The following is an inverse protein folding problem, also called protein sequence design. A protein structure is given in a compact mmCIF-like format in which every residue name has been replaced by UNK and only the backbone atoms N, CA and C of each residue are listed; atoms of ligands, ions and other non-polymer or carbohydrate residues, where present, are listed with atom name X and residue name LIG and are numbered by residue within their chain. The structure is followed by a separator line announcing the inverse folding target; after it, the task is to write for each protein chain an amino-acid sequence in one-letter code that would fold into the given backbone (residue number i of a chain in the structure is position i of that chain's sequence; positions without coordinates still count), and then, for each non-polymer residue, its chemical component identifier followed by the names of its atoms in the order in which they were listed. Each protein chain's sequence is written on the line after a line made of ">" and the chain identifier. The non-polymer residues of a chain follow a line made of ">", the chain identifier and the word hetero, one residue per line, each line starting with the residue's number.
data_IF_752008132201
#
_entry.id   IF_752008132201
#
_cell.length_a   1.000
_cell.length_b   1.000
_cell.length_c   1.000
_cell.angle_alpha   90.00
_cell.angle_beta   90.00
_cell.angle_gamma   90.00
#
_symmetry.space_group_name_H-M   'P 1'
#
loop_
_entity.id
_entity.type
_entity.pdbx_description
1 polymer ?
#
# COMPACT_ATOMS: atom_id res chain seq x y z
N UNK A 1 -8.13 15.98 -25.12
CA UNK A 1 -7.16 16.26 -24.15
C UNK A 1 -7.74 17.85 -23.74
N UNK A 2 -7.88 17.79 -21.93
CA UNK A 2 -8.13 18.72 -21.28
C UNK A 2 -6.89 20.00 -21.98
N UNK A 3 -6.93 20.75 -22.54
CA UNK A 3 -6.20 21.83 -22.89
C UNK A 3 -6.14 22.97 -21.63
N UNK A 4 -7.21 22.97 -20.91
CA UNK A 4 -7.42 23.73 -19.60
C UNK A 4 -7.59 23.14 -18.49
N UNK A 5 -6.33 23.44 -17.32
CA UNK A 5 -6.06 23.22 -16.08
C UNK A 5 -7.24 23.12 -15.24
N UNK A 6 -8.63 23.27 -15.03
CA UNK A 6 -9.30 23.23 -13.90
C UNK A 6 -10.22 21.97 -14.96
N UNK A 7 -10.51 21.80 -16.10
CA UNK A 7 -10.57 20.60 -16.25
C UNK A 7 -10.11 19.60 -15.77
N UNK A 8 -9.03 19.68 -16.36
CA UNK A 8 -7.72 18.23 -15.84
C UNK A 8 -7.52 18.09 -14.21
N UNK A 9 -8.04 18.92 -13.53
CA UNK A 9 -8.03 19.27 -12.24
C UNK A 9 -9.42 18.30 -11.72
N UNK A 10 -10.05 18.43 -12.34
CA UNK A 10 -11.16 17.87 -11.61
C UNK A 10 -11.38 16.33 -12.34
N UNK A 11 -10.17 15.66 -13.61
CA UNK A 11 -10.38 14.64 -13.30
C UNK A 11 -9.51 13.66 -13.12
N UNK A 12 -8.31 14.27 -12.14
CA UNK A 12 -7.39 13.66 -11.01
C UNK A 12 -8.00 13.33 -9.94
N UNK A 13 -9.15 12.75 -9.65
CA UNK A 13 -9.47 12.35 -8.49
C UNK A 13 -9.81 11.23 -8.35
N UNK A 14 -8.51 10.39 -7.53
CA UNK A 14 -9.30 8.83 -7.98
C UNK A 14 -8.01 7.72 -7.45
N UNK A 15 -7.74 6.71 -7.63
CA UNK A 15 -6.61 5.70 -7.28
C UNK A 15 -5.44 5.40 -8.51
N UNK A 16 -4.72 5.01 -8.32
CA UNK A 16 -3.87 4.86 -9.13
C UNK A 16 -2.43 4.04 -8.49
N UNK A 17 -1.90 3.19 -9.43
CA UNK A 17 -0.73 2.64 -8.85
C UNK A 17 0.55 2.88 -9.42
N UNK A 18 1.76 3.09 -8.82
CA UNK A 18 2.85 3.28 -9.56
C UNK A 18 3.74 2.52 -9.04
N UNK A 19 5.09 2.06 -9.93
CA UNK A 19 6.11 1.04 -9.26
C UNK A 19 7.01 1.96 -8.50
N UNK A 20 7.29 1.43 -7.36
CA UNK A 20 8.28 1.76 -6.20
C UNK A 20 9.71 1.08 -6.55
N UNK A 21 10.97 1.71 -7.18
CA UNK A 21 11.94 0.95 -6.89
C UNK A 21 12.35 0.35 -5.84
N UNK A 22 13.38 -0.56 -5.40
CA UNK A 22 14.31 -0.30 -4.41
C UNK A 22 14.89 0.55 -3.90
N UNK A 23 15.52 0.97 -2.86
CA UNK A 23 16.31 2.03 -2.39
C UNK A 23 15.93 3.47 -2.22
N UNK A 24 14.62 3.77 -2.69
CA UNK A 24 13.81 5.09 -2.57
C UNK A 24 12.35 5.14 -1.52
N UNK A 25 12.89 6.34 -0.87
CA UNK A 25 12.06 6.10 0.14
C UNK A 25 10.47 6.69 -0.18
N UNK A 26 9.33 6.02 0.18
CA UNK A 26 8.08 6.34 -0.78
C UNK A 26 7.55 7.40 -0.50
N UNK A 27 7.86 8.85 0.50
CA UNK A 27 8.00 10.01 0.74
C UNK A 27 8.26 10.53 -0.63
N UNK A 28 9.48 10.26 -1.47
CA UNK A 28 9.92 10.49 -2.54
C UNK A 28 8.99 10.35 -3.64
N UNK A 29 9.01 9.30 -3.76
CA UNK A 29 7.80 8.90 -5.12
C UNK A 29 6.66 9.74 -4.87
N UNK A 30 5.95 9.97 -3.74
CA UNK A 30 5.25 10.60 -3.47
C UNK A 30 4.79 12.14 -4.16
N UNK A 31 6.17 12.39 -3.20
CA UNK A 31 6.29 14.36 -3.41
C UNK A 31 6.65 14.42 -4.87
N UNK A 32 7.89 13.41 -5.59
CA UNK A 32 8.15 13.43 -7.04
C UNK A 32 6.68 13.47 -7.56
N UNK A 33 5.61 12.77 -7.10
CA UNK A 33 4.63 12.68 -8.18
C UNK A 33 4.03 14.09 -8.01
N UNK A 34 3.56 14.28 -6.89
CA UNK A 34 2.95 15.60 -6.57
C UNK A 34 3.39 16.72 -6.86
N UNK A 35 4.72 16.74 -7.25
CA UNK A 35 5.76 18.05 -7.95
C UNK A 35 5.42 17.97 -9.22
N UNK A 36 5.35 16.88 -10.00
CA UNK A 36 4.98 16.63 -11.76
C UNK A 36 3.55 17.01 -11.85
N UNK A 37 2.74 16.39 -11.12
CA UNK A 37 1.79 16.96 -11.10
C UNK A 37 0.85 18.12 -11.77
N UNK A 38 1.56 19.40 -9.90
CA UNK A 38 1.58 20.51 -10.42
C UNK A 38 2.20 21.12 -11.11
N UNK A 39 3.52 20.97 -11.56
CA UNK A 39 4.43 21.35 -12.91
C UNK A 39 3.31 21.11 -13.82
N UNK A 40 2.86 20.25 -14.22
CA UNK A 40 2.05 19.89 -15.70
C UNK A 40 0.33 20.46 -15.51
N UNK A 41 0.09 20.88 -14.49
CA UNK A 41 -1.41 21.78 -14.30
C UNK A 41 -1.19 22.91 -14.28
N UNK A 42 0.23 23.40 -13.80
CA UNK A 42 0.33 24.98 -14.23
C UNK A 42 1.34 25.19 -15.80
N UNK A 43 1.38 23.92 -16.57
CA UNK A 43 1.37 24.52 -18.12
C UNK A 43 0.56 24.42 -18.76
N UNK A 44 -0.23 23.82 -18.24
CA UNK A 44 -2.23 24.16 -19.31
C UNK A 44 -2.58 25.64 -19.41
N UNK A 45 -3.69 25.78 -20.16
CA UNK A 45 -4.49 26.79 -19.70
C UNK A 45 -4.92 27.09 -18.56
N UNK A 46 -4.96 28.65 -18.30
CA UNK A 46 -5.56 28.84 -16.92
C UNK A 46 -6.86 29.49 -17.47
N UNK A 47 -7.56 29.72 -16.61
CA UNK A 47 -8.71 30.91 -16.37
C UNK A 47 -7.84 32.73 -16.40
N UNK A 48 -8.50 33.45 -17.29
CA UNK A 48 -8.33 34.56 -17.38
C UNK A 48 -7.75 35.06 -16.08
N UNK A 49 -7.03 36.18 -15.75
CA UNK A 49 -7.81 37.03 -14.45
C UNK A 49 -8.80 37.89 -14.79
N UNK A 50 -9.35 38.22 -13.21
CA UNK A 50 -10.74 38.58 -13.69
C UNK A 50 -10.88 39.97 -14.05
N UNK A 51 -12.08 40.72 -14.19
CA UNK A 51 -11.52 42.54 -14.88
C UNK A 51 -12.50 43.14 -14.03
N UNK A 52 -11.81 44.30 -13.35
CA UNK A 52 -12.63 45.21 -12.83
C UNK A 52 -12.53 46.42 -13.73
N UNK A 53 -13.33 46.94 -13.59
CA UNK A 53 -13.98 48.58 -14.25
C UNK A 53 -13.09 49.44 -13.18
N UNK A 54 -12.29 50.38 -13.39
CA UNK A 54 -11.46 51.45 -13.24
C UNK A 54 -11.75 52.53 -13.79
N UNK A 55 -12.14 53.34 -13.18
CA UNK A 55 -12.75 55.30 -13.74
C UNK A 55 -11.11 55.73 -13.63
N UNK A 56 -10.79 55.97 -15.01
CA UNK A 56 -9.54 56.73 -15.39
C UNK A 56 -9.39 58.20 -15.21
N UNK A 57 -8.85 59.13 -14.68
CA UNK A 57 -8.83 60.28 -15.08
C UNK A 57 -7.79 60.79 -16.44
N UNK A 58 -8.70 61.30 -17.15
CA UNK A 58 -8.14 61.41 -18.50
C UNK A 58 -7.68 63.54 -18.36
N UNK A 59 -7.18 63.86 -19.20
CA UNK A 59 -6.90 65.23 -19.74
C UNK A 59 -7.60 65.16 -21.23
N UNK A 60 -8.48 66.47 -21.30
CA UNK A 60 -8.65 65.94 -22.99
C UNK A 60 -8.36 67.78 -23.30
N UNK A 61 -8.00 68.55 -24.35
CA UNK A 61 -7.60 69.27 -25.04
C UNK A 61 -9.40 70.19 -25.31
N UNK A 62 -10.20 70.82 -23.87
CA UNK A 62 -11.27 71.75 -24.94
C UNK A 62 -10.47 73.02 -25.04
N UNK A 63 -11.99 74.15 -25.68
CA UNK A 63 -11.67 75.53 -26.43
C UNK A 63 -11.19 76.32 -25.47
N UNK A 64 -11.37 76.05 -23.93
CA UNK A 64 -11.42 76.82 -23.37
C UNK A 64 -10.25 76.65 -21.82
N UNK A 65 -9.35 75.50 -22.53
CA UNK A 65 -8.43 74.89 -21.35
C UNK A 65 -8.00 73.50 -21.10
N UNK A 66 -7.73 72.90 -20.11
CA UNK A 66 -7.22 71.48 -20.19
C UNK A 66 -8.76 70.95 -18.96
N UNK A 67 -9.58 70.28 -19.89
CA UNK A 67 -10.95 69.14 -19.45
C UNK A 67 -10.64 67.76 -18.39
N UNK A 68 -10.95 67.72 -17.42
CA UNK A 68 -10.51 66.92 -16.80
C UNK A 68 -11.71 65.96 -17.13
N UNK A 69 -11.73 64.86 -17.67
CA UNK A 69 -12.86 63.39 -18.27
C UNK A 69 -12.18 62.44 -17.22
N UNK A 70 -13.45 61.75 -16.89
CA UNK A 70 -13.11 60.41 -16.67
C UNK A 70 -13.85 59.00 -17.41
N UNK A 71 -12.90 58.41 -17.48
CA UNK A 71 -13.21 57.11 -18.52
C UNK A 71 -12.99 56.04 -17.97
N UNK A 72 -14.33 55.35 -18.19
CA UNK A 72 -14.54 54.21 -17.23
C UNK A 72 -13.77 53.01 -18.45
N UNK A 73 -12.41 52.52 -17.94
CA UNK A 73 -11.72 51.54 -18.48
C UNK A 73 -11.80 50.05 -17.87
N UNK A 74 -12.25 49.16 -18.65
CA UNK A 74 -12.01 47.39 -17.96
C UNK A 74 -10.18 46.94 -18.11
N UNK A 75 -9.84 46.46 -17.01
CA UNK A 75 -8.87 46.48 -16.79
C UNK A 75 -8.61 45.09 -15.88
N UNK A 76 -7.59 43.90 -16.36
CA UNK A 76 -7.31 42.95 -15.53
C UNK A 76 -7.03 43.34 -13.74
N UNK A 77 -7.83 42.76 -13.00
CA UNK A 77 -7.42 42.93 -11.65
C UNK A 77 -5.60 42.18 -11.89
N UNK A 78 -5.09 42.71 -11.18
CA UNK A 78 -3.54 42.85 -11.50
C UNK A 78 -2.82 41.21 -10.11
N UNK A 79 -3.59 41.42 -8.60
CA UNK A 79 -3.44 40.73 -7.68
C UNK A 79 -3.81 39.22 -8.13
N UNK A 80 -4.77 39.13 -9.36
CA UNK A 80 -4.73 37.80 -10.18
C UNK A 80 -3.84 37.53 -10.86
N UNK A 81 -2.66 38.34 -11.61
CA UNK A 81 -2.07 37.87 -12.37
C UNK A 81 -1.03 37.11 -11.88
N UNK A 82 -0.41 36.39 -13.10
CA UNK A 82 0.67 34.98 -12.50
C UNK A 82 1.72 35.44 -11.51
N UNK A 83 2.50 36.86 -11.93
CA UNK A 83 3.20 37.44 -11.51
C UNK A 83 3.66 37.76 -10.15
N UNK A 84 2.16 38.20 -9.77
CA UNK A 84 2.04 38.73 -7.69
C UNK A 84 1.09 37.65 -7.49
N UNK A 85 0.75 36.56 -8.14
CA UNK A 85 0.01 35.42 -7.54
C UNK A 85 1.09 34.51 -7.36
N UNK A 86 1.54 34.03 -8.29
CA UNK A 86 2.38 32.79 -8.53
C UNK A 86 1.65 31.86 -9.34
N UNK A 87 2.03 30.58 -9.11
CA UNK A 87 1.50 29.32 -10.17
C UNK A 87 -0.15 29.55 -9.29
N UNK A 88 -1.13 28.97 -10.12
CA UNK A 88 -1.87 28.91 -9.77
C UNK A 88 -2.47 27.51 -8.75
N UNK A 89 -1.81 26.73 -8.85
CA UNK A 89 -1.53 25.36 -8.09
C UNK A 89 -0.79 25.20 -7.48
N UNK A 90 -0.91 25.12 -6.12
CA UNK A 90 0.77 25.42 -4.67
C UNK A 90 0.63 23.72 -4.28
N UNK A 91 -0.52 23.43 -4.19
CA UNK A 91 -0.62 22.07 -3.40
C UNK A 91 -1.85 21.00 -4.20
N UNK A 92 -1.50 19.71 -3.68
CA UNK A 92 -2.36 18.49 -4.42
C UNK A 92 -1.92 17.60 -3.16
N UNK A 93 -3.51 17.13 -3.09
CA UNK A 93 -3.48 15.97 -1.75
C UNK A 93 -3.17 14.95 -2.37
N UNK A 94 -2.26 14.24 -2.19
CA UNK A 94 -1.49 12.90 -2.83
C UNK A 94 -1.98 12.25 -1.36
N UNK A 95 -2.66 11.45 -0.83
CA UNK A 95 -2.47 10.17 -0.16
C UNK A 95 -1.45 8.61 -0.56
N UNK A 96 -0.87 8.16 0.46
CA UNK A 96 -0.68 6.81 0.06
C UNK A 96 -1.27 5.38 1.13
N UNK A 97 -1.63 4.44 0.02
CA UNK A 97 -2.04 3.46 0.57
C UNK A 97 -0.97 2.89 1.84
N UNK A 98 -1.13 1.50 1.18
CA UNK A 98 0.11 0.67 1.99
C UNK A 98 1.38 0.52 1.42
N UNK A 99 1.42 1.30 2.48
CA UNK A 99 3.38 1.98 2.47
C UNK A 99 4.53 0.72 2.26
N UNK A 100 5.17 0.79 1.42
CA UNK A 100 6.32 -0.32 0.91
C UNK A 100 7.77 0.66 2.18
N UNK A 101 8.39 -0.65 2.63
CA UNK A 101 9.57 -0.33 3.11
C UNK A 101 10.57 0.60 2.03
N UNK A 102 11.85 1.14 2.50
CA UNK A 102 12.73 1.76 1.79
C UNK A 102 13.53 0.97 0.32
N UNK A 103 13.36 -0.51 0.72
CA UNK A 103 14.42 -1.46 0.26
C UNK A 103 13.22 -2.49 -0.57
N UNK A 104 12.16 -2.25 -0.01
CA UNK A 104 11.60 -3.25 -1.02
C UNK A 104 10.95 -2.69 -2.23
N UNK A 105 10.25 -3.44 -3.06
CA UNK A 105 9.85 -2.53 -4.33
C UNK A 105 8.39 -3.11 -4.71
N UNK A 106 7.76 -2.58 -5.76
CA UNK A 106 6.48 -3.00 -6.49
C UNK A 106 5.71 -2.02 -6.44
N UNK A 107 4.41 -2.65 -6.97
CA UNK A 107 3.15 -1.72 -7.11
C UNK A 107 2.77 -1.06 -5.22
N UNK A 108 2.64 0.45 -5.66
CA UNK A 108 2.75 1.25 -5.13
C UNK A 108 1.21 2.44 -5.01
N UNK A 109 -0.01 1.71 -4.52
CA UNK A 109 -1.16 2.67 -4.80
C UNK A 109 -1.15 4.05 -4.09
N UNK A 110 -1.76 4.82 -4.60
CA UNK A 110 -1.69 6.55 -4.13
C UNK A 110 -3.20 7.39 -4.67
N UNK A 111 -3.90 7.54 -4.32
CA UNK A 111 -5.23 8.50 -4.17
C UNK A 111 -4.44 9.80 -4.17
N UNK A 112 -5.14 11.04 -5.14
CA UNK A 112 -5.00 11.89 -5.13
C UNK A 112 -6.78 12.66 -4.97
N UNK A 113 -6.75 13.48 -4.14
CA UNK A 113 -7.86 14.42 -3.82
C UNK A 113 -8.97 13.25 -3.22
N UNK A 114 -10.13 13.07 -4.07
CA UNK A 114 -11.29 12.18 -3.17
C UNK A 114 -10.72 10.57 -3.22
N UNK A 115 -9.62 10.23 -4.19
CA UNK A 115 -9.64 9.28 -4.22
C UNK A 115 -8.57 9.00 -2.49
N UNK A 116 -8.28 9.76 -1.49
CA UNK A 116 -7.71 9.75 -0.28
C UNK A 116 -8.47 9.32 0.74
N UNK A 117 -9.54 9.05 0.46
CA UNK A 117 -11.06 8.42 0.75
C UNK A 117 -11.16 7.08 0.58
N UNK A 118 -11.20 6.87 -0.57
CA UNK A 118 -10.84 5.91 -1.21
C UNK A 118 -9.90 4.58 -0.75
N UNK A 119 -8.74 5.45 -0.73
CA UNK A 119 -7.43 4.57 -0.21
C UNK A 119 -7.84 3.94 1.36
N UNK A 120 -8.56 4.62 2.29
CA UNK A 120 -9.01 4.17 3.75
C UNK A 120 -10.06 3.28 3.35
N UNK A 121 -11.06 3.30 2.34
CA UNK A 121 -12.06 2.45 2.42
C UNK A 121 -11.51 1.14 1.61
N UNK A 122 -10.60 0.88 0.82
CA UNK A 122 -9.71 -0.13 0.29
C UNK A 122 -8.83 -0.61 1.24
N UNK A 123 -8.43 0.08 2.21
CA UNK A 123 -7.39 -0.46 3.59
C UNK A 123 -8.35 -1.36 4.63
N UNK A 124 -9.65 -0.92 4.46
CA UNK A 124 -10.61 -1.41 5.99
C UNK A 124 -11.11 -2.57 4.81
N UNK A 125 -11.31 -2.59 3.23
CA UNK A 125 -11.57 -3.86 2.92
C UNK A 125 -10.90 -5.32 2.77
N UNK A 126 -9.64 -5.07 3.66
CA UNK A 126 -9.01 -6.11 4.46
C UNK A 126 -8.42 -7.24 2.94
N UNK A 127 -7.97 -6.25 2.12
CA UNK A 127 -7.69 -6.79 0.22
C UNK A 127 -6.17 -7.65 1.12
N UNK A 128 -6.17 -8.76 -0.28
CA UNK A 128 -5.22 -10.03 -0.24
C UNK A 128 -3.59 -8.77 -1.14
N UNK A 129 -2.54 -9.56 -0.34
CA UNK A 129 -1.36 -8.86 -1.25
C UNK A 129 -0.27 -9.78 -1.42
N UNK A 130 0.10 -9.63 -2.83
CA UNK A 130 0.82 -10.39 -2.85
C UNK A 130 2.37 -9.85 -3.41
N UNK A 131 3.33 -11.33 -2.70
CA UNK A 131 4.68 -10.57 -2.75
C UNK A 131 5.71 -12.08 -3.79
N UNK A 132 6.86 -11.72 -4.24
CA UNK A 132 7.88 -11.91 -4.90
C UNK A 132 8.69 -12.04 -3.63
N UNK A 133 9.20 -12.48 -2.66
CA UNK A 133 10.47 -12.85 -2.11
C UNK A 133 11.66 -13.62 -2.41
N UNK A 134 12.61 -12.85 -2.38
CA UNK A 134 14.02 -13.95 -2.58
C UNK A 134 14.80 -14.15 -1.01
N UNK A 135 15.00 -15.04 -1.21
CA UNK A 135 15.76 -15.91 0.07
C UNK A 135 17.48 -16.38 0.05
N UNK A 136 18.04 -16.47 0.78
CA UNK A 136 19.60 -16.97 0.87
C UNK A 136 19.98 -17.75 1.83
N UNK A 137 19.96 -19.36 1.51
CA UNK A 137 20.69 -20.17 2.13
C UNK A 137 22.02 -19.20 2.83
N UNK A 138 22.17 -19.78 4.54
CA UNK A 138 23.55 -20.38 4.78
C UNK A 138 24.50 -18.65 5.29
N UNK A 139 23.45 -18.20 5.70
CA UNK A 139 24.31 -16.33 6.10
C UNK A 139 22.62 -16.29 6.91
N UNK A 140 22.74 -15.47 8.20
CA UNK A 140 21.87 -15.35 9.23
C UNK A 140 22.76 -13.47 9.54
N UNK A 141 21.43 -12.92 9.77
CA UNK A 141 21.68 -11.45 9.94
C UNK A 141 21.16 -10.73 11.04
N UNK A 142 21.23 -9.66 11.76
CA UNK A 142 20.57 -9.22 12.94
C UNK A 142 18.88 -8.32 12.36
N UNK A 143 18.97 -8.23 11.03
CA UNK A 143 17.70 -7.39 10.29
C UNK A 143 16.90 -8.32 9.51
N UNK A 144 17.35 -9.52 9.56
CA UNK A 144 17.30 -10.63 8.82
C UNK A 144 17.33 -10.41 6.99
N UNK A 145 17.81 -9.49 6.77
CA UNK A 145 18.13 -8.83 5.63
C UNK A 145 20.07 -9.03 5.04
N UNK A 146 20.05 -9.39 3.68
CA UNK A 146 21.01 -9.51 3.17
C UNK A 146 22.35 -8.39 3.38
N UNK A 147 22.08 -7.10 3.66
CA UNK A 147 23.10 -5.85 3.95
C UNK A 147 23.54 -5.96 6.07
N UNK A 148 22.04 -7.05 6.22
CA UNK A 148 23.02 -6.64 8.10
C UNK A 148 23.75 -7.21 8.12
N UNK A 149 24.13 -6.91 9.39
CA UNK A 149 25.76 -7.84 10.03
C UNK A 149 25.27 -8.59 10.21
N UNK A 150 26.26 -9.34 9.49
CA UNK A 150 26.36 -10.92 9.76
C UNK A 150 26.40 -11.48 10.92
N UNK A 151 25.64 -12.60 11.71
CA UNK A 151 25.54 -13.07 12.59
C UNK A 151 26.28 -14.69 12.46
N UNK A 152 26.07 -15.07 11.73
CA UNK A 152 25.72 -16.20 11.84
C UNK A 152 26.19 -16.84 10.36
N UNK A 153 26.77 -17.97 10.05
CA UNK A 153 27.17 -18.61 8.75
C UNK A 153 26.90 -20.04 9.18
N UNK A 154 26.02 -20.92 7.96
CA UNK A 154 25.50 -22.14 7.90
C UNK A 154 25.77 -23.10 6.92
N UNK A 155 25.75 -24.39 6.80
CA UNK A 155 25.81 -24.85 6.01
C UNK A 155 24.32 -25.07 4.88
N UNK A 156 24.16 -25.49 3.43
CA UNK A 156 22.88 -25.55 2.97
C UNK A 156 22.91 -26.90 2.19
N UNK A 157 23.84 -27.32 2.02
CA UNK A 157 23.98 -28.78 1.07
C UNK A 157 22.67 -30.18 1.13
N UNK A 158 22.64 -30.22 2.81
CA UNK A 158 21.39 -30.92 3.07
C UNK A 158 19.72 -29.96 2.95
N UNK A 159 19.68 -28.80 2.19
CA UNK A 159 18.56 -28.47 1.91
C UNK A 159 18.14 -29.39 1.09
N UNK A 160 16.83 -29.89 0.70
CA UNK A 160 16.19 -29.87 -0.64
C UNK A 160 15.03 -29.15 -1.00
N UNK A 161 14.62 -29.21 -2.56
CA UNK A 161 12.88 -28.59 -2.92
C UNK A 161 11.86 -29.58 -1.76
N UNK A 162 11.86 -30.41 -1.33
CA UNK A 162 10.83 -31.21 -0.78
C UNK A 162 10.89 -31.15 0.41
N UNK A 163 12.08 -30.58 1.20
CA UNK A 163 12.25 -30.27 2.47
C UNK A 163 11.93 -28.55 2.89
N UNK A 164 11.54 -28.23 1.82
CA UNK A 164 11.22 -26.32 2.19
C UNK A 164 9.59 -26.82 1.48
N UNK A 165 9.30 -27.41 0.84
CA UNK A 165 8.29 -27.39 0.43
C UNK A 165 7.42 -28.26 1.74
N UNK A 166 7.28 -28.98 2.11
CA UNK A 166 7.08 -29.74 3.48
C UNK A 166 7.00 -28.24 4.31
N UNK A 167 7.93 -27.27 4.75
CA UNK A 167 7.55 -26.60 5.62
C UNK A 167 6.53 -25.38 5.00
N UNK A 168 6.82 -25.10 4.25
CA UNK A 168 5.85 -24.45 3.23
C UNK A 168 4.28 -24.79 3.59
N UNK A 169 4.15 -26.26 3.57
CA UNK A 169 3.11 -26.91 3.82
C UNK A 169 2.38 -26.31 5.36
N UNK A 170 3.25 -26.18 6.38
CA UNK A 170 3.41 -26.37 7.76
C UNK A 170 2.82 -25.02 7.98
N UNK A 171 3.46 -23.94 7.23
CA UNK A 171 3.22 -22.73 7.50
C UNK A 171 1.93 -22.29 6.45
N UNK A 172 1.89 -22.98 5.89
CA UNK A 172 -0.11 -22.33 5.34
C UNK A 172 -1.06 -23.13 6.22
N UNK A 173 -0.66 -23.82 6.54
CA UNK A 173 -1.84 -24.92 7.45
C UNK A 173 -1.90 -23.97 8.20
N UNK A 174 -0.98 -23.60 9.14
CA UNK A 174 -0.83 -22.66 10.88
C UNK A 174 -1.71 -21.76 10.32
N UNK A 175 -1.64 -21.35 9.18
CA UNK A 175 -1.97 -19.70 8.76
C UNK A 175 -3.33 -19.85 8.30
N UNK A 176 -3.97 -21.17 7.60
CA UNK A 176 -5.53 -21.33 7.23
C UNK A 176 -6.01 -21.52 8.95
N UNK A 177 -5.67 -21.76 9.85
CA UNK A 177 -6.35 -21.83 10.93
C UNK A 177 -6.43 -20.49 11.39
N UNK A 178 -5.38 -19.73 11.08
CA UNK A 178 -5.63 -18.67 12.05
C UNK A 178 -6.68 -17.67 11.12
N UNK A 179 -6.37 -17.98 10.05
CA UNK A 179 -7.23 -16.96 9.25
C UNK A 179 -9.15 -17.33 9.80
N UNK A 180 -9.58 -18.74 9.71
CA UNK A 180 -10.83 -18.97 10.33
C UNK A 180 -11.09 -18.39 11.54
N UNK A 181 -10.09 -18.33 12.57
CA UNK A 181 -10.10 -18.08 14.01
C UNK A 181 -10.35 -16.23 13.59
N UNK A 182 -9.58 -15.83 13.04
CA UNK A 182 -9.71 -13.74 12.73
C UNK A 182 -11.01 -13.55 11.78
N UNK A 183 -12.02 -14.69 11.03
CA UNK A 183 -12.76 -14.35 10.03
C UNK A 183 -14.17 -14.64 11.25
N UNK A 184 -14.20 -15.02 12.77
CA UNK A 184 -15.20 -15.04 12.80
C UNK A 184 -16.46 -16.11 12.60
N UNK A 185 -15.94 -17.01 11.62
CA UNK A 185 -16.83 -17.61 10.89
C UNK A 185 -17.20 -18.99 11.47
N UNK A 186 -18.05 -19.64 12.16
CA UNK A 186 -18.23 -21.03 12.20
C UNK A 186 -18.22 -22.01 10.77
N UNK A 187 -17.32 -22.63 11.30
CA UNK A 187 -16.98 -23.19 9.66
C UNK A 187 -18.10 -24.45 9.39
N UNK A 188 -19.08 -25.02 10.48
CA UNK A 188 -20.00 -25.56 10.08
C UNK A 188 -21.55 -24.94 9.35
N UNK A 189 -21.47 -23.46 9.45
CA UNK A 189 -22.37 -23.02 8.53
C UNK A 189 -22.66 -23.05 7.32
N UNK A 190 -23.53 -23.11 6.49
CA UNK A 190 -23.33 -22.88 5.51
C UNK A 190 -23.44 -21.62 4.26
N UNK A 191 -22.97 -20.10 5.34
CA UNK A 191 -22.34 -19.32 4.79
C UNK A 191 -20.74 -19.26 4.47
N UNK A 192 -19.67 -20.39 5.57
CA UNK A 192 -18.89 -21.09 5.66
C UNK A 192 -18.56 -21.36 4.32
N UNK A 193 -19.47 -22.42 3.80
CA UNK A 193 -19.68 -22.95 2.24
C UNK A 193 -19.55 -21.62 1.28
N UNK A 194 -20.61 -21.33 1.79
CA UNK A 194 -20.96 -20.00 0.13
C UNK A 194 -19.29 -19.18 0.31
N UNK A 195 -18.71 -18.90 1.24
CA UNK A 195 -17.54 -17.78 0.93
C UNK A 195 -16.51 -18.65 0.64
N UNK A 196 -16.35 -20.23 1.26
CA UNK A 196 -15.06 -20.46 0.44
C UNK A 196 -15.45 -20.85 -1.10
N UNK A 197 -16.61 -21.05 -1.37
CA UNK A 197 -16.86 -21.55 -2.68
C UNK A 197 -16.68 -20.06 -3.64
N UNK A 198 -16.86 -18.54 -3.22
CA UNK A 198 -16.47 -17.54 -3.14
C UNK A 198 -15.47 -17.01 -3.23
N UNK A 199 -14.27 -17.18 -2.48
CA UNK A 199 -12.88 -17.28 -2.43
C UNK A 199 -12.97 -16.07 -1.38
N UNK A 200 -14.09 -15.84 -0.33
CA UNK A 200 -14.24 -14.53 0.05
C UNK A 200 -13.90 -14.53 2.04
N UNK A 201 -13.25 -15.57 1.92
CA UNK A 201 -13.02 -15.66 3.56
C UNK A 201 -11.55 -14.68 4.13
N UNK A 202 -12.23 -13.79 5.00
CA UNK A 202 -11.19 -12.24 5.07
C UNK A 202 -11.35 -12.16 6.77
N UNK A 203 -10.46 -11.99 7.56
CA UNK A 203 -10.25 -11.14 9.21
C UNK A 203 -11.56 -9.99 9.29
N UNK A 204 -12.43 -9.94 9.72
CA UNK A 204 -13.22 -9.21 10.35
C UNK A 204 -13.06 -8.08 10.86
N UNK A 205 -11.64 -8.40 11.84
CA UNK A 205 -10.87 -6.89 12.68
C UNK A 205 -9.88 -7.38 12.20
N UNK A 206 -8.66 -6.48 12.89
CA UNK A 206 -7.44 -6.09 12.50
C UNK A 206 -6.40 -7.36 13.57
N UNK A 207 -6.18 -8.19 12.09
CA UNK A 207 -5.57 -9.63 12.90
C UNK A 207 -3.93 -9.54 12.53
N UNK A 208 -3.08 -10.00 13.60
CA UNK A 208 -1.62 -10.41 13.16
C UNK A 208 -1.62 -11.17 11.53
N UNK A 209 -0.47 -10.77 10.76
CA UNK A 209 -0.22 -11.15 9.33
C UNK A 209 -0.66 -12.28 9.07
N UNK A 210 -1.46 -12.58 8.37
CA UNK A 210 -1.85 -14.22 7.96
C UNK A 210 -1.13 -14.34 5.81
N UNK A 211 -0.71 -15.71 6.14
CA UNK A 211 -0.29 -15.94 4.62
C UNK A 211 -1.34 -17.09 4.15
N UNK A 212 -2.37 -16.34 3.68
CA UNK A 212 -3.30 -17.09 2.61
C UNK A 212 -2.62 -18.22 1.67
N UNK A 213 -1.57 -17.96 1.47
CA UNK A 213 -0.63 -18.88 -0.39
C UNK A 213 0.64 -18.56 0.32
N UNK A 214 1.32 -19.54 0.00
CA UNK A 214 2.83 -19.59 -0.05
C UNK A 214 3.07 -20.61 -0.87
N UNK A 215 4.47 -20.24 -2.07
CA UNK A 215 4.84 -21.63 -3.23
C UNK A 215 6.27 -21.08 -3.31
N UNK A 216 6.74 -22.12 -3.73
CA UNK A 216 8.18 -22.32 -4.14
C UNK A 216 8.22 -21.84 -5.73
N UNK A 217 8.49 -20.72 -6.24
CA UNK A 217 8.68 -20.50 -7.42
C UNK A 217 10.06 -20.99 -8.10
N UNK A 218 11.20 -20.52 -7.47
CA UNK A 218 12.51 -21.06 -8.35
C UNK A 218 13.75 -21.73 -6.69
N UNK A 219 13.97 -22.78 -6.54
CA UNK A 219 15.10 -23.17 -6.18
C UNK A 219 16.40 -23.90 -6.92
N UNK A 220 17.41 -22.84 -6.12
CA UNK A 220 18.97 -23.30 -6.66
C UNK A 220 19.59 -22.74 -5.34
N UNK A 221 19.43 -23.36 -4.80
CA UNK A 221 20.63 -23.52 -3.19
C UNK A 221 21.92 -22.85 -4.10
N UNK A 222 22.27 -21.46 -3.20
CA UNK A 222 21.41 -21.13 -1.75
C UNK A 222 20.39 -20.43 -2.22
N UNK A 223 20.24 -20.31 -2.97
CA UNK A 223 19.53 -18.86 -3.65
C UNK A 223 17.97 -19.77 -3.70
N UNK A 224 16.60 -19.10 -3.45
CA UNK A 224 15.37 -19.11 -3.63
C UNK A 224 14.45 -18.77 -3.40
N UNK A 225 13.57 -18.50 -4.40
CA UNK A 225 12.41 -17.58 -4.55
C UNK A 225 10.81 -17.75 -4.06
N UNK A 226 10.30 -17.19 -3.34
CA UNK A 226 9.16 -17.74 -2.94
C UNK A 226 7.60 -16.80 -3.82
N UNK A 227 6.52 -16.71 -3.52
CA UNK A 227 5.36 -16.24 -4.15
C UNK A 227 4.60 -16.18 -2.61
N UNK A 228 4.37 -15.19 -1.98
CA UNK A 228 3.66 -15.65 -1.08
C UNK A 228 2.34 -14.05 -0.86
N UNK A 229 1.23 -15.06 -0.85
CA UNK A 229 -0.26 -14.30 -0.49
C UNK A 229 -0.44 -13.85 0.66
N UNK A 230 -0.61 -12.85 1.12
CA UNK A 230 -1.10 -12.18 3.10
C UNK A 230 -1.68 -11.25 2.83
N UNK A 231 -2.18 -11.18 4.06
CA UNK A 231 -3.15 -10.05 4.83
C UNK A 231 -2.09 -9.70 6.01
N UNK A 232 -2.35 -8.26 6.02
CA UNK A 232 -1.78 -7.78 7.41
C UNK A 232 -0.75 -7.59 7.79
N UNK A 233 0.20 -8.14 6.70
CA UNK A 233 1.35 -8.45 6.87
C UNK A 233 2.09 -6.83 6.48
N UNK A 234 3.46 -7.21 7.47
CA UNK A 234 4.42 -6.14 7.12
C UNK A 234 6.12 -6.84 6.66
N UNK A 235 6.64 -5.67 5.51
CA UNK A 235 7.58 -6.18 4.63
C UNK A 235 8.93 -6.76 5.52
N UNK A 236 8.83 -6.36 7.13
CA UNK A 236 9.88 -6.98 7.81
C UNK A 236 9.24 -8.12 8.03
N UNK A 237 7.70 -8.80 8.21
CA UNK A 237 7.45 -9.61 8.74
C UNK A 237 7.92 -10.74 8.15
N UNK A 238 7.69 -10.49 6.31
CA UNK A 238 8.45 -11.53 5.10
C UNK A 238 9.91 -12.00 5.30
N UNK A 239 10.55 -10.77 5.79
CA UNK A 239 11.74 -11.27 5.72
C UNK A 239 12.01 -12.10 7.22
N UNK A 240 11.63 -12.03 8.44
CA UNK A 240 11.16 -12.73 9.23
C UNK A 240 10.72 -14.30 9.23
N UNK A 241 9.84 -14.55 8.03
CA UNK A 241 9.61 -15.86 7.71
C UNK A 241 10.56 -16.68 7.19
N UNK A 242 11.33 -15.69 5.99
CA UNK A 242 12.40 -16.45 5.42
C UNK A 242 13.58 -16.82 6.69
N UNK A 243 13.78 -16.14 7.51
CA UNK A 243 14.99 -16.28 8.84
C UNK A 243 14.12 -17.77 9.31
N UNK A 244 13.34 -17.97 9.85
CA UNK A 244 12.11 -18.58 10.28
C UNK A 244 12.23 -20.27 9.35
N UNK A 245 11.91 -20.12 7.74
CA UNK A 245 12.32 -21.26 6.90
C UNK A 245 13.60 -22.17 7.09
N UNK A 246 14.52 -20.78 7.15
CA UNK A 246 15.87 -20.85 7.31
C UNK A 246 16.09 -21.86 8.58
N UNK A 247 15.93 -21.82 9.68
CA UNK A 247 15.66 -22.32 11.16
C UNK A 247 15.28 -24.09 10.81
N UNK A 248 13.81 -24.09 10.12
CA UNK A 248 13.30 -25.46 10.25
C UNK A 248 13.81 -25.77 9.65
N UNK A 249 14.92 -25.80 8.52
CA UNK A 249 15.66 -26.15 7.71
C UNK A 249 16.66 -26.52 8.36
N UNK A 250 16.94 -26.66 9.73
CA UNK A 250 18.22 -26.83 9.97
C UNK A 250 19.69 -25.92 9.64
N UNK A 251 19.53 -25.07 9.34
CA UNK A 251 19.91 -23.71 8.70
C UNK A 251 20.24 -22.27 8.97
N UNK A 252 20.67 -21.26 8.21
CA UNK A 252 20.06 -19.99 8.72
C UNK A 252 19.63 -19.75 7.42
N UNK A 253 18.65 -18.63 7.08
CA UNK A 253 18.41 -17.67 5.60
C UNK A 253 18.01 -16.23 6.16
N UNK A 254 18.44 -15.64 4.86
CA UNK A 254 18.18 -14.19 5.07
C UNK A 254 17.52 -13.68 3.53
N UNK A 255 16.36 -12.33 4.06
CA UNK A 255 15.97 -12.35 3.02
C UNK A 255 16.70 -11.11 2.10
N UNK A 256 16.81 -11.36 0.58
CA UNK A 256 17.35 -10.39 -0.56
C UNK A 256 16.80 -9.22 -0.92
N UNK A 257 15.59 -9.69 -0.99
CA UNK A 257 14.72 -8.82 -1.72
C UNK A 257 12.91 -9.25 -1.36
N UNK A 258 12.41 -8.14 -1.64
CA UNK A 258 11.07 -8.01 -1.34
C UNK A 258 10.37 -7.60 -2.28
N UNK A 259 9.71 -7.98 -3.04
CA UNK A 259 8.55 -7.09 -4.53
C UNK A 259 7.09 -7.50 -3.82
N UNK A 260 6.54 -6.64 -3.88
CA UNK A 260 5.19 -6.67 -4.08
C UNK A 260 4.52 -6.58 -5.40
N UNK A 261 4.17 -7.83 -5.87
CA UNK A 261 3.72 -7.91 -7.26
C UNK A 261 1.66 -7.63 -7.39
N UNK A 262 1.27 -7.46 -6.66
CA UNK A 262 0.07 -7.29 -6.44
C UNK A 262 -0.32 -6.60 -4.80
N UNK A 263 -1.25 -5.22 -5.19
CA UNK A 263 -2.01 -4.55 -3.47
C UNK A 263 -3.85 -4.26 -3.74
N UNK A 264 -4.13 -5.80 -3.57
CA UNK A 264 -5.77 -5.64 -4.00
C UNK A 264 -5.99 -6.09 -5.10
N UNK A 265 -6.49 -5.05 -5.75
CA UNK A 265 -6.86 -5.00 -6.94
C UNK A 265 -6.09 -4.36 -7.89
N UNK A 266 -4.57 -3.98 -7.51
CA UNK A 266 -3.76 -3.28 -8.13
C UNK A 266 -2.64 -4.84 -8.46
N UNK A 267 -1.79 -4.94 -9.87
CA UNK A 267 -1.31 -5.44 -10.27
C UNK A 267 -0.11 -4.84 -10.92
N UNK A 268 0.93 -5.74 -11.26
CA UNK A 268 2.35 -4.93 -11.67
C UNK A 268 1.83 -4.33 -12.98
N UNK A 269 1.05 -4.77 -13.89
CA UNK A 269 0.47 -4.43 -15.17
C UNK A 269 -0.09 -3.31 -14.73
N UNK A 270 -0.39 -2.56 -13.95
CA UNK A 270 -1.22 -1.22 -13.32
C UNK A 270 -0.74 -0.17 -13.23
N UNK A 271 0.31 -0.65 -12.67
CA UNK A 271 1.45 0.06 -11.96
C UNK A 271 2.63 1.35 -13.04
N UNK A 272 2.25 1.98 -12.82
CA UNK A 272 3.34 3.56 -13.65
C UNK A 272 4.33 3.43 -13.78
N UNK A 273 5.38 3.40 -14.43
CA UNK A 273 6.60 3.71 -14.61
C UNK A 273 7.48 4.85 -13.87
N UNK A 274 8.49 5.23 -13.30
CA UNK A 274 8.88 6.43 -13.20
C UNK A 274 8.71 7.85 -14.42
N UNK A 275 9.05 7.26 -16.01
CA UNK A 275 8.98 8.21 -16.86
C UNK A 275 7.54 8.62 -17.22
N UNK A 276 6.49 7.80 -16.56
CA UNK A 276 5.28 8.03 -17.23
C UNK A 276 4.17 8.74 -15.87
N UNK A 277 5.09 9.55 -14.74
CA UNK A 277 4.61 10.33 -13.90
C UNK A 277 3.83 11.93 -14.46
N UNK A 278 3.45 11.34 -15.18
CA UNK A 278 2.82 12.65 -15.90
C UNK A 278 1.38 13.16 -15.73
N UNK A 279 0.85 14.30 -16.02
CA UNK A 279 -0.70 14.38 -15.52
C UNK A 279 -1.77 13.35 -16.81
N UNK A 280 -1.08 13.41 -18.09
CA UNK A 280 -2.06 12.31 -18.67
C UNK A 280 -2.16 11.04 -18.25
N UNK A 281 -1.05 10.07 -18.38
CA UNK A 281 -0.96 8.77 -17.40
C UNK A 281 -1.47 8.52 -16.44
N UNK A 282 -1.54 9.56 -15.55
CA UNK A 282 -2.02 9.01 -14.58
C UNK A 282 -3.62 9.39 -14.35
N UNK A 283 -4.02 10.19 -15.28
CA UNK A 283 -5.70 10.51 -15.47
C UNK A 283 -5.68 9.18 -16.29
N UNK A 284 -5.51 8.51 -17.17
CA UNK A 284 -5.92 7.71 -17.73
C UNK A 284 -5.60 6.30 -17.20
N UNK A 285 -4.46 6.32 -16.36
CA UNK A 285 -4.67 4.92 -14.90
C UNK A 285 -5.96 4.92 -14.14
N UNK A 286 -6.29 6.42 -13.93
CA UNK A 286 -7.49 6.83 -12.66
C UNK A 286 -8.30 6.13 -13.24
N UNK A 287 -9.10 6.72 -14.80
CA UNK A 287 -10.23 6.25 -15.85
C UNK A 287 -10.01 4.55 -15.60
N UNK A 288 -9.11 4.19 -16.46
CA UNK A 288 -8.86 2.20 -15.92
C UNK A 288 -8.84 1.72 -15.02
N UNK A 289 -8.82 2.12 -13.60
CA UNK A 289 -8.58 1.32 -12.43
C UNK A 289 -10.20 1.77 -11.70
N UNK A 290 -10.50 2.99 -12.03
CA UNK A 290 -11.77 3.24 -11.35
C UNK A 290 -13.18 2.34 -11.32
N UNK A 291 -13.53 1.39 -12.37
CA UNK A 291 -14.68 0.16 -12.70
C UNK A 291 -14.09 -0.75 -11.69
N UNK A 292 -12.62 -1.31 -11.33
CA UNK A 292 -12.36 -2.20 -10.77
C UNK A 292 -12.31 -2.03 -9.16
N UNK A 293 -12.00 -0.64 -8.47
CA UNK A 293 -11.95 -0.10 -7.20
C UNK A 293 -13.37 0.08 -6.81
N UNK A 294 -14.62 0.27 -8.16
CA UNK A 294 -15.71 0.76 -7.18
C UNK A 294 -16.27 -0.87 -7.32
N UNK A 295 -16.37 -1.94 -8.44
CA UNK A 295 -16.55 -2.69 -7.77
C UNK A 295 -16.22 -4.00 -7.10
N UNK A 296 -14.74 -3.53 -6.38
CA UNK A 296 -14.20 -4.30 -5.44
C UNK A 296 -14.88 -3.51 -3.96
N UNK A 297 -15.07 -2.37 -3.48
CA UNK A 297 -15.70 -1.45 -2.63
C UNK A 297 -16.73 -2.28 -2.56
N UNK A 298 -17.68 -2.36 -3.58
CA UNK A 298 -19.02 -2.61 -3.31
C UNK A 298 -19.32 -4.07 -2.82
N UNK A 299 -18.23 -4.84 -2.93
CA UNK A 299 -18.40 -6.29 -3.00
C UNK A 299 -18.03 -6.53 -1.05
N UNK A 300 -16.62 -5.59 -1.09
CA UNK A 300 -16.17 -5.39 0.63
C UNK A 300 -17.36 -4.87 1.47
N UNK A 301 -18.15 -4.03 0.54
CA UNK A 301 -19.13 -3.21 1.52
C UNK A 301 -20.42 -4.77 2.03
N UNK A 302 -21.26 -5.28 0.88
CA UNK A 302 -22.20 -6.09 0.81
C UNK A 302 -21.52 -7.42 1.64
N UNK A 303 -20.09 -7.59 1.50
CA UNK A 303 -19.26 -9.14 2.66
C UNK A 303 -19.78 -8.63 3.78
N UNK A 304 -19.62 -6.94 4.36
CA UNK A 304 -19.25 -6.33 5.80
C UNK A 304 -20.35 -6.28 6.13
N UNK A 305 -21.78 -6.16 5.28
CA UNK A 305 -23.58 -5.44 5.77
C UNK A 305 -23.67 -7.38 5.94
N UNK A 306 -23.74 -8.17 5.24
CA UNK A 306 -23.87 -9.75 5.26
C UNK A 306 -23.41 -10.25 6.73
N UNK A 307 -22.13 -9.87 7.06
CA UNK A 307 -21.46 -10.46 8.20
C UNK A 307 -22.03 -9.64 9.58
N UNK A 308 -22.26 -8.07 9.59
CA UNK A 308 -22.96 -7.14 10.32
C UNK A 308 -24.27 -7.90 11.03
N UNK A 309 -24.98 -8.54 9.66
CA UNK A 309 -26.63 -8.62 9.93
C UNK A 309 -26.92 -9.76 11.39
N UNK A 310 -25.31 -10.16 12.07
CA UNK A 310 -25.74 -11.73 12.59
C UNK A 310 -25.40 -11.55 14.29
N UNK A 311 -25.11 -10.16 14.87
CA UNK A 311 -25.29 -9.86 16.13
C UNK A 311 -26.29 -10.57 17.13
N UNK A 312 -26.77 -11.18 16.61
CA UNK A 312 -28.65 -11.94 17.13
C UNK A 312 -28.02 -13.33 17.55
N UNK A 313 -26.81 -13.29 18.59
CA UNK A 313 -26.93 -15.02 19.82
C UNK A 313 -25.17 -15.25 19.29
N UNK A 314 -24.41 -15.03 20.35
CA UNK A 314 -23.72 -15.54 21.33
C UNK A 314 -22.76 -15.05 22.17
N UNK A 315 -22.89 -14.23 22.94
CA UNK A 315 -22.05 -13.72 24.11
C UNK A 315 -21.46 -14.49 25.11
N UNK A 316 -21.13 -15.54 24.67
CA UNK A 316 -20.31 -16.83 25.74
C UNK A 316 -19.24 -16.96 25.80
N UNK A 317 -18.59 -16.76 24.54
CA UNK A 317 -17.43 -17.16 24.07
C UNK A 317 -16.08 -15.96 24.08
N UNK A 318 -16.51 -14.89 24.60
CA UNK A 318 -15.56 -13.71 25.18
C UNK A 318 -14.87 -13.70 26.17
N UNK A 319 -15.05 -14.64 27.58
CA UNK A 319 -14.55 -14.67 28.27
C UNK A 319 -13.46 -15.52 28.61
N UNK A 320 -12.97 -16.52 27.54
CA UNK A 320 -12.33 -17.40 27.47
C UNK A 320 -10.58 -16.68 26.67
N UNK A 321 -10.93 -15.21 26.65
CA UNK A 321 -10.06 -14.66 25.56
C UNK A 321 -8.44 -13.82 26.51
N UNK A 322 -8.72 -14.26 27.93
CA UNK A 322 -7.64 -13.64 28.59
C UNK A 322 -6.49 -14.69 29.00
N UNK A 323 -6.84 -15.85 29.12
CA UNK A 323 -6.11 -16.92 29.35
C UNK A 323 -4.88 -17.58 28.37
N UNK A 324 -4.70 -17.24 27.05
CA UNK A 324 -4.46 -18.09 26.64
C UNK A 324 -3.32 -16.74 25.43
N UNK A 325 -2.18 -15.63 26.13
CA UNK A 325 -1.47 -14.99 26.41
C UNK A 325 -0.26 -15.05 26.65
N UNK A 326 -0.53 -16.19 27.80
CA UNK A 326 0.46 -17.06 28.23
C UNK A 326 0.01 -18.16 28.52
N UNK A 327 0.93 -18.75 26.99
CA UNK A 327 1.23 -20.27 26.98
C UNK A 327 2.07 -20.57 25.80
N UNK A 328 3.63 -20.37 26.40
CA UNK A 328 4.38 -21.46 26.36
C UNK A 328 4.65 -21.90 24.36
N UNK A 329 5.41 -21.25 23.36
CA UNK A 329 6.01 -22.32 22.41
C UNK A 329 6.75 -22.28 23.33
N UNK A 330 7.01 -24.44 23.87
CA UNK A 330 7.61 -25.17 23.93
C UNK A 330 9.53 -25.01 23.54
N UNK A 331 9.88 -24.59 24.94
CA UNK A 331 10.79 -25.02 24.91
C UNK A 331 11.14 -26.49 25.67
N UNK A 332 11.51 -27.31 24.92
CA UNK A 332 11.85 -28.98 25.80
C UNK A 332 13.60 -29.14 25.80
N UNK A 333 13.80 -29.39 27.20
CA UNK A 333 14.92 -30.03 27.58
C UNK A 333 16.55 -29.63 28.01
N UNK A 334 15.75 -28.98 29.10
CA UNK A 334 17.21 -29.78 29.99
C UNK A 334 17.05 -29.94 31.22
N UNK A 335 16.47 -30.32 32.54
CA UNK A 335 16.93 -29.84 33.84
C UNK A 335 17.01 -31.32 34.42
N UNK A 336 18.16 -32.09 34.62
CA UNK A 336 18.56 -32.71 36.21
C UNK A 336 20.40 -32.37 36.19
N UNK A 337 21.18 -32.13 36.59
CA UNK A 337 20.89 -32.48 38.38
C UNK A 337 22.39 -31.23 38.88
N UNK A 338 21.56 -30.64 40.13
CA UNK A 338 22.15 -31.00 41.37
C UNK A 338 23.72 -30.16 41.70
N UNK A 339 23.26 -29.18 42.81
CA UNK A 339 24.48 -29.03 43.66
C UNK A 339 25.52 -27.74 44.03
N UNK A 340 25.68 -26.90 44.96
CA UNK A 340 26.07 -26.85 45.82
C UNK A 340 27.05 -25.54 45.86
N UNK A 341 26.44 -24.21 46.89
CA UNK A 341 27.57 -23.74 47.79
C UNK A 341 28.56 -22.23 47.10
N UNK A 342 27.96 -21.33 47.93
CA UNK A 342 28.95 -20.20 48.30
C UNK A 342 29.88 -19.70 47.70
N UNK A 343 30.56 -18.72 47.30
CA UNK A 343 30.93 -17.42 47.63
C UNK A 343 30.18 -16.38 46.67
#
# INVERSE_FOLDING_TARGET
>A
MPQFAPAAYRTLHGLFAVYKPPGVHWKLVRDGIETNLLKDLNSLEQPAPRQQVRFLPGISKGSNGKELTITATILPVLADHKLAKGPNYCHLKVGAGHVLDVRSSGVFVLGVGHGTKLLTDMREAHLTKEYTVHGLFGKATDDFSDTGKVIEKTTHDHITRDKLERILAVIQGSNHRALIMHSRIDLKSQEAYELAVEGLIRPMEKSPPIITKIRCLHFTPPEFTLEIQCLHETQQYLRKIIHEIGLELKSSAVCTRVRRTRDGIFTLSDALLRTHWDLQSIQDAIKHCMPKVEAELQKALALKDRMLGYDGGSTEQAEQLESVEHTEIITTGARSDQNREAT
#
